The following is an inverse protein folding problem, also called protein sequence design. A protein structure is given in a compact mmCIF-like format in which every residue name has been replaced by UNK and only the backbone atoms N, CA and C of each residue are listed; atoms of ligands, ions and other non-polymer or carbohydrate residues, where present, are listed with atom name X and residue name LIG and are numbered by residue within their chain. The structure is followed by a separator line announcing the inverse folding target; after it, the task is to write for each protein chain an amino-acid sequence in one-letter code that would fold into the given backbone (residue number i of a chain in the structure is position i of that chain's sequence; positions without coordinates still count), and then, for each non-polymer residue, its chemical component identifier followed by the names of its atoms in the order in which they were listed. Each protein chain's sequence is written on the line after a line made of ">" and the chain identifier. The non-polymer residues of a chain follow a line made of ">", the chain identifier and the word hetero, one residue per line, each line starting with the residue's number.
data_IF_099946020051
#
_entry.id   IF_099946020051
#
_cell.length_a   1.000
_cell.length_b   1.000
_cell.length_c   1.000
_cell.angle_alpha   90.00
_cell.angle_beta   90.00
_cell.angle_gamma   90.00
#
_symmetry.space_group_name_H-M   'P 1'
#
loop_
_entity.id
_entity.type
_entity.pdbx_description
1 polymer ?
#
# COMPACT_ATOMS: atom_id res chain seq x y z
N UNK A 1 13.93 31.56 -44.16
CA UNK A 1 13.84 30.66 -43.09
C UNK A 1 13.84 31.14 -41.48
N UNK A 2 12.44 31.44 -41.24
CA UNK A 2 12.13 32.04 -39.86
C UNK A 2 11.85 31.33 -38.66
N UNK A 3 13.26 30.75 -38.35
CA UNK A 3 12.76 30.07 -36.60
C UNK A 3 12.34 30.91 -35.71
N UNK A 4 10.75 30.23 -35.91
CA UNK A 4 10.31 30.78 -34.79
C UNK A 4 10.57 29.91 -33.45
N UNK A 5 11.04 30.65 -32.15
CA UNK A 5 10.70 30.61 -30.63
C UNK A 5 9.50 29.96 -30.27
N UNK A 6 9.63 29.14 -29.76
CA UNK A 6 8.36 28.62 -28.45
C UNK A 6 8.44 28.38 -27.45
N UNK A 7 7.88 30.01 -26.97
CA UNK A 7 7.74 30.12 -25.73
C UNK A 7 7.88 29.00 -24.19
N UNK A 8 8.17 28.22 -23.64
CA UNK A 8 7.95 26.83 -22.94
C UNK A 8 7.56 28.19 -21.34
N UNK A 9 5.90 27.94 -21.49
CA UNK A 9 5.45 28.26 -20.99
C UNK A 9 5.21 26.94 -19.11
N UNK A 10 6.22 27.43 -18.49
CA UNK A 10 5.57 27.25 -17.09
C UNK A 10 4.35 27.10 -17.02
N UNK A 11 3.50 26.24 -16.77
CA UNK A 11 2.35 26.35 -16.21
C UNK A 11 2.43 26.32 -14.64
N UNK A 12 1.53 27.63 -14.47
CA UNK A 12 1.81 27.59 -12.52
C UNK A 12 0.96 26.55 -12.13
N UNK A 13 1.66 25.85 -11.13
CA UNK A 13 0.86 24.86 -10.47
C UNK A 13 -0.14 25.72 -9.36
N UNK A 14 -1.28 25.16 -9.87
CA UNK A 14 -2.32 25.60 -9.84
C UNK A 14 -2.42 25.56 -7.95
N UNK A 15 -2.89 26.67 -7.19
CA UNK A 15 -2.98 26.71 -5.85
C UNK A 15 -4.65 26.01 -5.66
N UNK A 16 -4.03 24.69 -4.99
CA UNK A 16 -5.50 24.13 -4.51
C UNK A 16 -6.24 24.84 -3.32
N UNK A 17 -6.59 25.72 -3.89
CA UNK A 17 -7.34 26.71 -3.16
C UNK A 17 -9.07 26.15 -3.62
N UNK A 18 -9.31 25.13 -2.93
CA UNK A 18 -10.75 24.77 -2.88
C UNK A 18 -10.79 23.88 -1.98
N UNK A 19 -11.53 23.69 -1.07
CA UNK A 19 -11.74 22.56 0.30
C UNK A 19 -11.70 21.40 0.29
N UNK A 20 -10.57 20.52 0.36
CA UNK A 20 -10.59 19.14 0.05
C UNK A 20 -11.60 18.51 0.10
N UNK A 21 -12.04 17.76 -1.07
CA UNK A 21 -13.20 17.05 -1.31
C UNK A 21 -13.00 16.13 -0.83
N UNK A 22 -12.16 15.39 -0.46
CA UNK A 22 -11.25 14.24 0.10
C UNK A 22 -9.94 13.95 -0.29
N UNK A 23 -9.50 12.55 0.37
CA UNK A 23 -7.88 12.55 -0.38
C UNK A 23 -8.28 10.49 -0.65
N UNK A 24 -7.66 10.13 -1.52
CA UNK A 24 -7.85 8.85 -2.00
C UNK A 24 -6.77 8.11 -1.20
N UNK A 25 -6.97 6.72 -0.46
CA UNK A 25 -5.89 5.95 0.14
C UNK A 25 -5.87 5.18 -0.63
N UNK A 26 -4.86 4.26 -0.98
CA UNK A 26 -4.55 2.90 -2.10
C UNK A 26 -3.67 2.38 -1.45
N UNK A 27 -3.41 0.85 -1.88
CA UNK A 27 -2.56 0.34 -1.36
C UNK A 27 -3.10 -1.75 -1.69
N UNK A 28 -1.89 -2.15 -1.47
CA UNK A 28 -2.09 -3.47 -1.93
C UNK A 28 -3.29 -3.99 -0.61
N UNK A 29 -3.88 -5.26 -0.66
CA UNK A 29 -4.29 -5.90 0.25
C UNK A 29 -3.48 -5.98 1.39
N UNK A 30 -4.04 -5.45 2.70
CA UNK A 30 -3.17 -5.93 3.98
C UNK A 30 -2.01 -4.86 4.07
N UNK A 31 -2.17 -3.67 3.52
CA UNK A 31 -1.04 -2.57 4.02
C UNK A 31 -1.41 -2.03 4.35
N UNK A 32 -2.05 -1.65 5.33
CA UNK A 32 -2.67 -0.77 6.14
C UNK A 32 -3.50 0.34 5.67
N UNK A 33 -3.99 0.41 4.25
CA UNK A 33 -4.96 1.12 3.88
C UNK A 33 -6.14 2.04 5.09
N UNK A 34 -7.14 1.11 5.82
CA UNK A 34 -7.48 1.42 6.94
C UNK A 34 -7.14 1.71 7.86
N UNK A 35 -6.04 1.61 8.44
CA UNK A 35 -5.04 2.13 9.16
C UNK A 35 -5.15 3.48 8.81
N UNK A 36 -4.88 4.23 7.73
CA UNK A 36 -4.14 5.01 6.81
C UNK A 36 -5.31 5.72 7.05
N UNK A 37 -6.48 5.36 6.64
CA UNK A 37 -8.26 5.98 6.32
C UNK A 37 -8.56 6.38 8.17
N UNK A 38 -8.42 5.37 9.13
CA UNK A 38 -8.55 5.93 10.32
C UNK A 38 -7.85 7.22 10.94
N UNK A 39 -6.55 7.01 10.48
CA UNK A 39 -5.33 8.19 10.86
C UNK A 39 -5.81 9.61 10.74
N UNK A 40 -5.93 9.32 9.46
CA UNK A 40 -6.44 10.63 8.60
C UNK A 40 -7.90 11.46 8.99
N UNK A 41 -8.52 10.61 9.04
CA UNK A 41 -9.84 11.21 9.16
C UNK A 41 -10.14 11.35 10.58
N UNK A 42 -9.64 10.71 11.50
CA UNK A 42 -9.65 11.31 12.90
C UNK A 42 -8.63 12.19 13.12
N UNK A 43 -7.79 12.55 12.83
CA UNK A 43 -6.64 13.65 13.16
C UNK A 43 -6.14 14.98 12.23
N UNK A 44 -6.76 14.37 10.30
CA UNK A 44 -6.47 15.46 9.87
C UNK A 44 -8.25 15.96 9.26
N UNK A 45 -8.75 15.36 9.74
CA UNK A 45 -10.58 15.77 9.56
C UNK A 45 -10.85 15.92 8.06
N UNK A 46 -10.10 15.06 7.13
CA UNK A 46 -10.12 14.91 5.89
C UNK A 46 -10.69 13.71 5.31
N UNK A 47 -11.75 13.61 4.61
CA UNK A 47 -12.65 12.89 3.78
C UNK A 47 -11.74 11.57 3.38
N UNK A 48 -11.67 10.19 3.68
CA UNK A 48 -11.18 9.35 2.79
C UNK A 48 -12.26 8.21 2.10
N UNK A 49 -11.57 8.47 0.74
CA UNK A 49 -12.19 7.07 -0.30
C UNK A 49 -11.32 5.91 -0.99
N UNK A 50 -11.61 5.13 -0.96
CA UNK A 50 -11.02 3.63 -1.02
C UNK A 50 -11.21 3.56 -2.87
N UNK A 51 -12.66 3.62 -3.40
CA UNK A 51 -12.39 2.87 -4.68
C UNK A 51 -13.73 3.73 -5.48
N UNK A 52 -13.19 5.27 -5.14
CA UNK A 52 -13.83 6.17 -6.26
C UNK A 52 -12.86 6.48 -7.52
N UNK A 53 -13.40 5.99 -8.54
CA UNK A 53 -12.70 6.05 -9.63
C UNK A 53 -11.97 4.63 -10.41
N UNK A 54 -11.97 3.69 -9.57
CA UNK A 54 -11.23 2.27 -9.72
C UNK A 54 -10.92 1.72 -8.40
N UNK A 55 -10.72 0.19 -8.57
CA UNK A 55 -10.59 -0.69 -7.55
C UNK A 55 -9.21 -0.32 -6.61
N UNK A 56 -8.97 -0.18 -5.12
CA UNK A 56 -8.08 0.14 -4.29
C UNK A 56 -6.85 -1.13 -4.59
N UNK A 57 -7.14 -2.43 -4.97
CA UNK A 57 -5.89 -3.36 -5.44
C UNK A 57 -5.49 -3.44 -6.55
N UNK A 58 -6.19 -2.93 -7.64
CA UNK A 58 -6.36 -3.32 -9.02
C UNK A 58 -5.04 -2.57 -9.61
N UNK A 59 -4.32 -3.27 -10.49
CA UNK A 59 -3.69 -2.15 -11.48
C UNK A 59 -4.34 -1.13 -11.80
N UNK A 60 -4.08 -0.14 -11.79
CA UNK A 60 -4.65 1.27 -12.62
C UNK A 60 -5.27 0.73 -13.87
N UNK A 61 -6.41 1.18 -14.15
CA UNK A 61 -6.61 0.90 -15.82
C UNK A 61 -6.20 2.36 -16.91
N UNK A 62 -5.30 2.21 -17.74
CA UNK A 62 -5.51 3.33 -18.41
C UNK A 62 -7.07 3.97 -18.56
N UNK A 63 -7.26 4.64 -18.00
CA UNK A 63 -8.55 4.94 -19.03
C UNK A 63 -8.29 6.26 -19.29
N UNK A 64 -8.65 5.86 -20.78
CA UNK A 64 -8.44 7.15 -21.74
C UNK A 64 -9.71 7.68 -22.26
N UNK A 65 -9.61 9.26 -22.06
CA UNK A 65 -10.65 9.80 -22.96
C UNK A 65 -9.62 10.82 -23.58
N UNK A 66 -9.10 10.40 -25.00
CA UNK A 66 -8.49 10.60 -26.19
C UNK A 66 -7.32 10.10 -25.51
N UNK A 67 -5.96 11.16 -25.85
CA UNK A 67 -4.90 11.75 -24.86
C UNK A 67 -4.69 11.71 -23.73
N UNK A 68 -5.85 12.15 -23.12
CA UNK A 68 -6.26 12.47 -21.73
C UNK A 68 -6.28 10.97 -20.80
N UNK A 69 -5.13 11.33 -19.61
CA UNK A 69 -5.52 9.90 -18.75
C UNK A 69 -6.32 10.45 -17.70
N UNK A 70 -7.63 9.62 -17.43
CA UNK A 70 -8.42 9.55 -16.49
C UNK A 70 -8.44 8.70 -15.10
N UNK A 71 -7.72 9.73 -13.98
CA UNK A 71 -7.62 9.14 -12.90
C UNK A 71 -7.95 9.37 -12.02
N UNK A 72 -9.23 10.65 -11.60
CA UNK A 72 -9.58 11.90 -11.08
C UNK A 72 -9.10 12.27 -10.50
N UNK A 73 -9.60 13.23 -9.80
CA UNK A 73 -9.12 14.52 -9.38
C UNK A 73 -8.96 15.00 -8.01
N UNK A 74 -8.62 13.88 -6.88
CA UNK A 74 -8.58 13.47 -5.67
C UNK A 74 -6.85 13.27 -5.33
N UNK A 75 -5.99 13.58 -4.79
CA UNK A 75 -4.85 13.22 -4.33
C UNK A 75 -5.07 12.10 -3.44
N UNK A 76 -3.81 11.02 -3.78
CA UNK A 76 -3.58 9.71 -3.72
C UNK A 76 -2.60 9.62 -2.71
N UNK A 77 -2.87 9.18 -1.15
CA UNK A 77 -1.88 8.57 -0.60
C UNK A 77 -1.93 6.91 -0.17
N UNK A 78 -0.89 6.49 -1.05
CA UNK A 78 -0.31 5.30 -1.58
C UNK A 78 0.19 4.40 0.05
N UNK A 79 -0.43 3.97 0.90
CA UNK A 79 0.28 2.81 1.94
C UNK A 79 0.81 1.86 1.35
N UNK A 80 1.93 1.95 1.50
CA UNK A 80 3.30 0.87 1.11
C UNK A 80 3.70 -0.18 2.07
N UNK A 81 3.72 -1.40 2.84
CA UNK A 81 4.15 -2.26 3.26
C UNK A 81 5.44 -3.14 2.74
N UNK A 82 6.12 -3.50 3.94
CA UNK A 82 7.22 -3.81 3.17
C UNK A 82 7.30 -5.56 2.64
N UNK A 83 7.78 -5.84 1.58
CA UNK A 83 7.43 -6.93 0.52
C UNK A 83 7.60 -7.92 1.67
N UNK A 84 8.33 -8.90 2.51
CA UNK A 84 8.64 -9.66 3.30
C UNK A 84 6.84 -9.54 4.34
N UNK A 85 6.72 -8.66 4.76
CA UNK A 85 5.47 -8.73 5.94
C UNK A 85 4.33 -8.67 5.35
N UNK A 86 4.42 -7.87 3.81
CA UNK A 86 3.13 -7.77 2.80
C UNK A 86 2.94 -9.23 2.30
N UNK A 87 3.54 -10.10 1.86
CA UNK A 87 3.25 -11.38 1.32
C UNK A 87 3.19 -12.16 2.29
N UNK A 88 3.94 -12.47 3.41
CA UNK A 88 3.23 -13.17 4.31
C UNK A 88 1.90 -13.05 5.13
N UNK A 89 1.70 -11.67 5.00
CA UNK A 89 0.53 -11.46 5.21
C UNK A 89 -0.92 -11.84 3.89
N UNK A 90 -0.60 -11.71 2.97
CA UNK A 90 -1.11 -12.39 2.02
C UNK A 90 -0.90 -13.59 1.87
N UNK A 91 -0.20 -14.44 2.13
CA UNK A 91 -0.09 -15.99 2.71
C UNK A 91 -0.98 -16.44 3.10
N UNK A 92 -1.15 -15.96 4.59
CA UNK A 92 -2.29 -15.86 5.24
C UNK A 92 -3.45 -15.74 4.66
N UNK A 93 -3.91 -14.45 4.47
CA UNK A 93 -5.09 -14.07 3.64
C UNK A 93 -6.15 -15.23 2.94
N UNK A 94 -4.74 -15.37 2.33
CA UNK A 94 -5.66 -16.39 0.94
C UNK A 94 -5.48 -18.34 1.63
N UNK A 95 -5.67 -18.32 2.65
CA UNK A 95 -6.31 -19.82 3.55
C UNK A 95 -7.91 -19.42 3.90
N UNK A 96 -8.15 -18.00 3.42
CA UNK A 96 -9.30 -17.68 3.42
C UNK A 96 -10.70 -18.19 2.47
N UNK A 97 -9.74 -17.99 1.13
CA UNK A 97 -10.46 -18.38 -0.07
C UNK A 97 -11.32 -16.56 -0.59
N UNK A 98 -10.72 -15.76 0.06
CA UNK A 98 -11.24 -14.53 -0.73
C UNK A 98 -10.52 -13.74 -1.37
N UNK A 99 -9.84 -12.75 -1.47
CA UNK A 99 -8.92 -12.14 -2.44
C UNK A 99 -8.06 -12.91 -3.04
N UNK A 100 -7.30 -13.79 -2.73
CA UNK A 100 -5.95 -14.72 -2.97
C UNK A 100 -6.81 -16.08 -2.98
N UNK A 101 -6.46 -16.94 -4.28
CA UNK A 101 -6.89 -18.58 -4.36
C UNK A 101 -5.91 -19.48 -3.06
N UNK A 102 -6.54 -20.03 -2.59
CA UNK A 102 -5.77 -20.78 -1.19
C UNK A 102 -4.76 -21.09 -2.60
N UNK A 103 -3.66 -22.09 -1.01
CA UNK A 103 -2.59 -22.49 -1.41
C UNK A 103 -1.71 -23.26 -0.70
N UNK A 104 -1.38 -24.61 -0.94
CA UNK A 104 -1.56 -25.52 0.10
C UNK A 104 -0.11 -25.21 1.12
N UNK A 105 1.22 -24.35 0.44
CA UNK A 105 2.10 -23.74 1.44
C UNK A 105 2.43 -22.85 0.41
N UNK A 106 3.22 -22.53 1.87
CA UNK A 106 4.31 -21.34 1.73
C UNK A 106 5.23 -21.36 0.16
N UNK A 107 6.15 -21.82 0.34
CA UNK A 107 6.59 -22.54 -0.98
C UNK A 107 6.51 -22.10 -2.20
N UNK A 108 4.39 -22.88 -2.60
CA UNK A 108 4.11 -23.46 -3.78
C UNK A 108 3.12 -21.71 -3.90
N UNK A 109 2.72 -21.02 -2.51
CA UNK A 109 2.43 -19.87 -2.91
C UNK A 109 3.49 -18.69 -3.55
N UNK A 110 4.86 -18.70 -3.24
CA UNK A 110 5.74 -17.94 -3.23
C UNK A 110 6.38 -18.01 -4.85
N UNK A 111 6.03 -19.51 -5.55
CA UNK A 111 6.74 -19.52 -7.04
C UNK A 111 5.63 -19.90 -7.97
N UNK A 112 4.30 -20.13 -7.73
CA UNK A 112 3.41 -19.96 -8.33
C UNK A 112 2.59 -18.79 -8.46
N UNK A 113 1.83 -18.62 -10.28
CA UNK A 113 0.83 -17.54 -10.49
C UNK A 113 0.47 -17.39 -9.53
N UNK A 114 -0.02 -16.07 -9.25
CA UNK A 114 -0.69 -15.24 -8.18
C UNK A 114 -1.72 -14.61 -8.86
N UNK A 115 -2.94 -14.68 -7.75
CA UNK A 115 -4.19 -14.39 -8.58
C UNK A 115 -4.81 -13.26 -7.60
N UNK A 116 -5.32 -12.15 -8.43
CA UNK A 116 -6.21 -11.27 -7.68
C UNK A 116 -7.18 -11.06 -7.94
N UNK A 117 -8.46 -11.66 -7.07
CA UNK A 117 -10.17 -11.34 -7.66
C UNK A 117 -10.38 -9.71 -6.54
N UNK A 118 -11.39 -9.74 -7.47
CA UNK A 118 -11.97 -8.06 -6.84
C UNK A 118 -13.64 -8.42 -5.54
N UNK A 119 -13.35 -8.21 -4.42
CA UNK A 119 -13.49 -8.00 -3.68
C UNK A 119 -15.18 -8.27 -3.03
N UNK A 120 -15.77 -7.95 -4.29
CA UNK A 120 -17.10 -7.64 -4.82
C UNK A 120 -18.18 -8.99 -4.92
N UNK A 121 -19.04 -9.23 -3.50
CA UNK A 121 -19.74 -10.62 -3.59
C UNK A 121 -20.66 -10.81 -5.47
N UNK A 122 -20.56 -10.17 -6.12
CA UNK A 122 -21.68 -9.98 -6.91
C UNK A 122 -20.95 -10.98 -8.16
N UNK A 123 -21.72 -11.10 -9.52
CA UNK A 123 -21.60 -10.91 -10.74
C UNK A 123 -20.51 -9.95 -11.36
N UNK A 124 -19.25 -10.52 -12.43
CA UNK A 124 -18.88 -9.59 -13.10
C UNK A 124 -17.65 -9.11 -12.50
N UNK A 125 -17.03 -10.25 -11.44
CA UNK A 125 -15.70 -10.06 -11.04
C UNK A 125 -14.44 -9.49 -11.62
N UNK A 126 -13.42 -8.78 -11.89
CA UNK A 126 -11.98 -8.71 -12.58
C UNK A 126 -11.38 -9.51 -11.67
N UNK A 127 -10.56 -10.32 -12.28
CA UNK A 127 -9.19 -11.16 -11.97
C UNK A 127 -7.92 -10.63 -12.51
N UNK A 128 -6.87 -10.38 -11.88
CA UNK A 128 -5.64 -9.65 -12.32
C UNK A 128 -4.69 -11.73 -11.80
N UNK A 129 -4.14 -11.79 -13.17
CA UNK A 129 -2.85 -12.68 -12.82
C UNK A 129 -1.47 -12.42 -13.17
N UNK A 130 -0.49 -12.66 -12.01
CA UNK A 130 0.55 -12.62 -12.01
C UNK A 130 1.88 -13.49 -11.84
N UNK A 131 2.82 -13.61 -12.44
CA UNK A 131 3.64 -14.39 -12.20
C UNK A 131 4.10 -15.19 -11.06
N UNK A 132 4.03 -13.98 -10.07
CA UNK A 132 4.62 -14.60 -8.04
C UNK A 132 3.87 -13.30 -7.57
N UNK A 133 3.78 -13.74 -6.20
CA UNK A 133 3.37 -12.52 -5.39
C UNK A 133 4.18 -11.37 -5.33
N UNK A 134 5.46 -11.43 -5.82
CA UNK A 134 6.28 -10.41 -6.05
C UNK A 134 6.24 -9.77 -6.74
N UNK A 135 5.63 -10.14 -8.20
CA UNK A 135 5.47 -9.56 -9.48
C UNK A 135 4.14 -8.14 -9.35
N UNK A 136 3.22 -8.82 -8.48
CA UNK A 136 2.52 -8.07 -8.31
C UNK A 136 2.13 -6.87 -6.84
N UNK A 137 3.28 -7.11 -6.03
CA UNK A 137 3.76 -6.27 -5.56
C UNK A 137 4.60 -5.16 -6.30
N UNK A 138 5.61 -5.39 -6.82
CA UNK A 138 6.17 -4.89 -8.00
C UNK A 138 5.39 -3.99 -8.97
N UNK A 139 4.32 -4.76 -9.90
CA UNK A 139 4.00 -4.25 -10.57
C UNK A 139 2.53 -2.96 -10.29
N UNK A 140 2.17 -3.46 -8.62
CA UNK A 140 1.19 -2.30 -8.22
C UNK A 140 2.21 -0.85 -7.81
N UNK A 141 3.21 -1.18 -7.10
CA UNK A 141 3.91 0.19 -6.51
C UNK A 141 4.28 0.70 -7.64
N UNK A 142 4.80 -0.18 -8.46
CA UNK A 142 5.58 1.00 -10.02
C UNK A 142 4.51 1.00 -10.80
N UNK A 143 3.53 1.12 -10.69
CA UNK A 143 2.29 1.84 -11.44
C UNK A 143 1.87 2.87 -10.34
N UNK A 144 1.72 3.10 -9.50
CA UNK A 144 1.58 4.25 -8.26
C UNK A 144 2.63 5.33 -8.52
N UNK A 145 4.04 4.69 -8.85
CA UNK A 145 5.20 5.55 -9.24
C UNK A 145 4.88 6.08 -10.70
N UNK A 146 4.64 5.23 -11.40
CA UNK A 146 4.28 5.79 -13.19
C UNK A 146 3.44 7.03 -12.96
N UNK A 147 2.11 7.46 -11.81
CA UNK A 147 1.28 7.58 -11.88
C UNK A 147 1.87 9.10 -11.12
N UNK A 148 2.73 9.23 -10.33
CA UNK A 148 3.70 10.34 -9.80
C UNK A 148 4.67 11.03 -10.65
N UNK A 149 5.10 9.89 -11.28
CA UNK A 149 6.12 10.71 -12.32
C UNK A 149 5.34 11.52 -13.56
N UNK A 150 3.90 11.43 -13.87
CA UNK A 150 3.57 11.73 -14.86
C UNK A 150 2.45 12.67 -14.52
N UNK A 151 2.55 13.59 -13.17
CA UNK A 151 2.09 14.91 -13.05
C UNK A 151 1.14 14.49 -11.79
N UNK A 152 0.57 13.36 -11.38
CA UNK A 152 -0.31 13.15 -10.53
C UNK A 152 -0.23 13.52 -9.19
N UNK A 153 -0.91 14.15 -8.06
CA UNK A 153 -0.71 14.29 -6.70
C UNK A 153 -0.58 12.79 -6.01
N UNK A 154 0.72 11.95 -5.65
CA UNK A 154 0.81 10.64 -5.43
C UNK A 154 1.72 10.54 -4.54
N UNK A 155 1.40 10.15 -2.96
CA UNK A 155 2.26 10.65 -1.54
C UNK A 155 2.18 8.85 -1.23
N UNK A 156 3.54 8.22 -1.37
CA UNK A 156 3.81 6.95 -0.70
C UNK A 156 3.94 7.44 0.98
N UNK A 157 3.45 6.27 2.27
CA UNK A 157 3.72 6.03 3.35
C UNK A 157 3.87 4.81 3.62
N UNK A 158 5.07 4.64 4.10
CA UNK A 158 5.64 3.26 4.95
C UNK A 158 4.58 3.11 5.56
N UNK A 159 4.03 1.79 5.89
CA UNK A 159 3.26 0.98 6.73
C UNK A 159 4.29 1.05 8.47
N UNK A 160 5.30 0.67 7.87
CA UNK A 160 6.11 0.67 9.11
C UNK A 160 6.31 2.06 9.89
N UNK A 161 6.35 3.38 8.77
CA UNK A 161 6.73 4.76 9.46
C UNK A 161 4.88 5.05 9.84
N UNK A 162 3.82 4.90 9.22
CA UNK A 162 2.80 4.92 10.19
C UNK A 162 2.20 4.24 11.60
N UNK A 163 2.93 3.11 11.78
CA UNK A 163 2.48 2.53 12.70
C UNK A 163 3.73 3.31 14.02
N UNK A 164 5.05 3.68 14.13
CA UNK A 164 6.13 3.96 14.52
C UNK A 164 6.55 5.13 14.83
N UNK A 165 5.84 6.06 13.96
CA UNK A 165 5.78 7.41 14.09
C UNK A 165 4.89 8.10 13.31
N UNK A 166 3.64 7.70 13.62
CA UNK A 166 1.87 7.88 13.38
C UNK A 166 2.09 9.57 13.03
N UNK A 167 2.23 10.78 13.85
CA UNK A 167 2.23 12.04 13.66
C UNK A 167 3.14 12.54 12.90
N UNK A 168 4.31 12.34 12.72
CA UNK A 168 5.39 12.39 11.73
C UNK A 168 4.90 12.14 10.39
N UNK A 169 4.26 11.28 9.87
CA UNK A 169 3.51 10.23 8.82
C UNK A 169 1.70 11.39 8.34
N UNK A 170 1.41 11.50 9.54
CA UNK A 170 -0.03 12.86 9.47
C UNK A 170 1.05 14.16 8.91
N UNK A 171 1.69 14.40 9.85
CA UNK A 171 2.45 15.89 9.20
C UNK A 171 2.49 15.87 7.51
N UNK A 172 3.52 14.73 7.48
CA UNK A 172 3.75 14.25 5.77
C UNK A 172 2.83 14.49 5.34
N UNK A 173 1.20 13.82 5.06
CA UNK A 173 0.20 13.56 4.72
C UNK A 173 -0.15 15.64 4.42
N UNK A 174 -0.47 15.94 5.83
CA UNK A 174 -1.08 17.15 6.09
C UNK A 174 -0.34 17.94 4.83
N UNK A 175 0.90 18.46 4.57
CA UNK A 175 2.05 19.20 3.78
C UNK A 175 1.47 18.26 2.32
N UNK A 176 1.54 17.20 2.30
CA UNK A 176 1.41 16.65 0.94
C UNK A 176 -0.05 17.57 0.16
N UNK A 177 -1.36 17.22 1.45
CA UNK A 177 -2.85 18.20 0.96
C UNK A 177 -2.63 19.54 1.10
N UNK A 178 -1.71 19.75 0.94
CA UNK A 178 -1.74 21.76 1.54
C UNK A 178 -2.50 21.58 2.58
N UNK A 179 -2.46 21.14 3.44
CA UNK A 179 -3.28 21.33 4.92
C UNK A 179 -2.94 23.06 5.66
N UNK A 180 -3.38 23.63 5.85
CA UNK A 180 -2.76 25.57 6.82
C UNK A 180 -3.85 25.49 7.91
N UNK A 181 -3.45 25.46 9.26
CA UNK A 181 -1.83 24.68 9.46
C UNK A 181 -1.39 23.29 9.54
N UNK A 182 -0.23 22.64 8.88
CA UNK A 182 -0.36 21.71 9.05
C UNK A 182 -0.26 20.73 10.04
N UNK A 183 -0.59 19.77 10.23
CA UNK A 183 -0.46 18.68 11.51
C UNK A 183 0.79 18.83 12.16
N UNK A 184 1.14 18.92 13.60
CA UNK A 184 1.90 19.19 14.42
C UNK A 184 2.80 17.77 14.63
N UNK A 185 3.74 17.19 13.86
CA UNK A 185 4.38 16.27 13.92
C UNK A 185 5.06 15.82 15.84
N UNK A 186 4.43 17.02 16.72
CA UNK A 186 4.52 16.77 17.97
C UNK A 186 3.74 15.97 18.60
N UNK A 187 2.14 16.27 17.93
CA UNK A 187 1.33 15.86 18.55
C UNK A 187 1.50 14.23 19.15
N UNK A 188 0.33 14.11 20.11
CA UNK A 188 0.06 12.79 20.59
C UNK A 188 -0.97 11.61 19.28
N UNK A 189 -0.73 11.22 18.69
CA UNK A 189 -1.02 10.20 18.14
C UNK A 189 -1.84 9.00 18.81
N UNK A 190 -3.12 8.42 18.82
CA UNK A 190 -2.96 7.20 20.11
C UNK A 190 -3.76 6.32 18.21
N UNK A 191 -2.94 5.02 18.32
CA UNK A 191 -3.50 3.49 17.72
C UNK A 191 -4.46 3.09 18.26
N UNK A 192 -5.29 2.94 17.30
CA UNK A 192 -6.58 2.42 17.54
C UNK A 192 -6.28 0.88 18.49
N UNK A 193 -6.93 0.71 19.25
CA UNK A 193 -6.70 -0.28 20.94
C UNK A 193 -7.55 -2.06 19.47
N UNK A 194 -8.33 -2.17 18.96
CA UNK A 194 -8.68 -3.24 18.26
C UNK A 194 -8.09 -3.14 17.10
N UNK A 195 -8.09 -3.89 15.92
CA UNK A 195 -7.75 -4.13 14.98
C UNK A 195 -8.86 -3.46 13.79
N UNK A 196 -8.97 -2.63 12.99
CA UNK A 196 -9.95 -2.50 12.46
C UNK A 196 -10.40 -3.33 10.98
N UNK A 197 -11.30 -3.54 11.03
CA UNK A 197 -12.23 -4.43 9.80
C UNK A 197 -12.31 -4.05 8.55
N UNK A 198 -12.55 -4.77 7.69
CA UNK A 198 -12.75 -4.32 6.36
C UNK A 198 -13.85 -2.81 6.19
N UNK A 199 -13.07 -1.73 5.50
CA UNK A 199 -13.93 -0.80 5.12
C UNK A 199 -14.31 -0.50 3.64
N UNK A 200 -14.99 -0.21 2.76
CA UNK A 200 -15.48 -0.12 1.74
C UNK A 200 -16.26 1.20 1.53
N UNK A 201 -16.11 2.08 0.13
CA UNK A 201 -16.76 3.10 0.19
C UNK A 201 -18.60 3.54 -0.05
N UNK A 202 -18.67 2.22 0.29
CA UNK A 202 -20.22 2.14 0.35
C UNK A 202 -20.79 1.54 1.32
N UNK A 203 -20.47 0.50 2.33
CA UNK A 203 -21.39 -0.01 3.43
C UNK A 203 -19.88 1.10 4.02
N UNK A 204 -21.25 2.03 4.85
CA UNK A 204 -21.15 2.80 5.63
C UNK A 204 -20.63 2.38 7.49
N UNK A 205 -21.67 1.38 7.29
CA UNK A 205 -21.17 0.41 8.56
C UNK A 205 -20.44 -0.72 8.71
N UNK A 206 -19.56 -0.22 9.30
CA UNK A 206 -18.47 -1.11 9.69
C UNK A 206 -18.88 -2.39 10.24
N UNK A 207 -18.89 -3.52 9.49
CA UNK A 207 -19.57 -4.95 10.12
C UNK A 207 -19.15 -5.19 11.43
N UNK A 208 -19.85 -5.02 12.15
CA UNK A 208 -19.81 -4.75 13.94
C UNK A 208 -19.93 -6.66 14.16
N UNK A 209 -19.67 -7.37 13.10
CA UNK A 209 -19.93 -8.59 13.53
C UNK A 209 -18.57 -9.56 13.56
N UNK A 210 -17.64 -9.50 14.03
CA UNK A 210 -16.74 -10.94 14.75
C UNK A 210 -15.68 -10.60 14.93
N UNK A 211 -15.57 -11.33 16.44
CA UNK A 211 -13.82 -11.00 17.25
C UNK A 211 -13.01 -10.12 16.94
N UNK A 212 -13.45 -8.78 17.23
CA UNK A 212 -12.40 -7.81 17.26
C UNK A 212 -10.73 -8.13 17.93
N UNK A 213 -10.01 -8.88 17.05
CA UNK A 213 -8.56 -8.90 17.91
C UNK A 213 -8.31 -7.77 17.80
N UNK A 214 -7.11 -7.47 18.72
CA UNK A 214 -6.33 -6.49 19.27
C UNK A 214 -5.71 -6.19 18.13
N UNK A 215 -5.28 -4.65 17.89
CA UNK A 215 -4.30 -3.94 17.16
C UNK A 215 -2.87 -5.10 17.53
N UNK A 216 -2.04 -5.24 16.68
CA UNK A 216 -0.48 -5.86 16.86
C UNK A 216 0.43 -4.62 16.19
N UNK A 217 1.22 -4.25 17.23
CA UNK A 217 1.79 -2.98 16.36
C UNK A 217 3.36 -4.03 15.62
N UNK A 218 3.08 -4.64 16.46
CA UNK A 218 4.24 -6.14 15.93
C UNK A 218 4.35 -6.33 14.32
N UNK A 219 3.28 -6.72 13.80
CA UNK A 219 3.10 -6.50 11.98
C UNK A 219 3.69 -5.94 11.38
N UNK A 220 4.17 -4.30 12.14
CA UNK A 220 4.84 -3.56 11.35
C UNK A 220 6.90 -3.58 11.42
N UNK A 221 7.15 -4.78 12.70
CA UNK A 221 8.15 -5.19 12.72
C UNK A 221 8.92 -6.10 11.55
N UNK A 222 9.81 -5.52 10.68
CA UNK A 222 10.62 -6.60 10.10
C UNK A 222 11.45 -7.74 10.99
N UNK A 223 11.98 -7.51 12.06
CA UNK A 223 12.40 -8.84 12.39
C UNK A 223 11.60 -9.70 13.13
N UNK A 224 10.12 -9.48 13.29
CA UNK A 224 9.14 -10.10 13.48
C UNK A 224 8.47 -11.30 12.48
N UNK A 225 8.35 -10.31 10.84
CA UNK A 225 8.16 -10.92 9.84
C UNK A 225 9.35 -12.26 9.93
N UNK A 226 10.25 -11.71 9.50
CA UNK A 226 11.14 -12.74 9.26
C UNK A 226 11.78 -13.75 9.99
N UNK A 227 11.58 -13.60 11.85
CA UNK A 227 11.24 -14.82 12.29
C UNK A 227 10.02 -15.89 12.11
N UNK A 228 9.40 -15.42 11.52
CA UNK A 228 7.91 -15.95 11.60
C UNK A 228 8.11 -17.27 10.00
N UNK A 229 8.59 -15.72 8.65
CA UNK A 229 8.68 -16.48 7.73
C UNK A 229 10.03 -17.75 7.04
N UNK A 230 10.97 -17.01 8.44
CA UNK A 230 12.36 -17.65 7.81
C UNK A 230 12.98 -16.84 6.65
N UNK A 231 14.35 -17.05 6.84
CA UNK A 231 15.09 -16.20 5.96
C UNK A 231 15.28 -16.77 4.71
N UNK A 232 15.29 -18.24 4.30
CA UNK A 232 15.50 -18.73 2.98
C UNK A 232 13.72 -18.09 1.69
N UNK A 233 12.66 -18.18 2.58
CA UNK A 233 11.50 -17.40 2.30
C UNK A 233 11.31 -16.42 1.91
N UNK A 234 12.10 -15.49 3.20
CA UNK A 234 12.52 -14.39 2.83
C UNK A 234 13.50 -13.78 1.18
N UNK A 235 14.55 -14.24 1.41
CA UNK A 235 14.82 -14.52 0.31
C UNK A 235 14.94 -14.72 -1.20
N UNK A 236 13.49 -15.67 -1.08
CA UNK A 236 13.00 -15.83 -2.01
C UNK A 236 11.84 -14.81 -2.42
N UNK A 237 11.02 -13.73 -1.96
CA UNK A 237 10.66 -12.40 -1.80
C UNK A 237 11.51 -11.87 -2.84
N UNK A 238 12.63 -11.41 -1.84
CA UNK A 238 13.54 -10.59 -2.08
C UNK A 238 14.04 -10.71 -3.88
N UNK A 239 14.42 -11.48 -3.68
CA UNK A 239 15.01 -12.03 -5.16
C UNK A 239 13.68 -11.27 -6.34
N UNK A 240 12.94 -11.68 -6.47
CA UNK A 240 11.36 -11.21 -7.38
C UNK A 240 10.99 -9.32 -7.19
N UNK A 241 11.59 -9.09 -6.11
CA UNK A 241 11.48 -7.49 -5.70
C UNK A 241 12.17 -6.59 -6.56
N UNK A 242 11.88 -5.47 -6.80
CA UNK A 242 12.22 -5.03 -7.92
C UNK A 242 12.99 -3.30 -7.16
N UNK A 243 14.62 -2.82 -7.48
CA UNK A 243 15.07 -2.32 -6.12
C UNK A 243 14.81 -0.93 -6.97
N UNK A 244 14.36 -0.59 -7.67
CA UNK A 244 13.66 1.17 -8.36
C UNK A 244 12.36 0.78 -7.57
N UNK A 245 11.88 -0.12 -7.68
CA UNK A 245 10.21 0.05 -6.77
C UNK A 245 10.31 -0.02 -5.44
N UNK A 246 11.83 -0.40 -4.55
CA UNK A 246 11.66 -0.64 -3.30
C UNK A 246 12.01 1.13 -2.64
N UNK A 247 12.80 1.91 -3.89
CA UNK A 247 13.46 2.90 -3.87
C UNK A 247 11.97 4.00 -3.78
N UNK A 248 11.37 3.83 -4.88
CA UNK A 248 10.58 4.63 -5.01
C UNK A 248 9.31 4.66 -3.88
N UNK A 249 9.10 3.52 -3.39
CA UNK A 249 8.37 3.31 -2.21
C UNK A 249 9.06 3.63 -0.51
N UNK A 250 9.99 3.91 -0.65
CA UNK A 250 11.00 4.76 0.28
C UNK A 250 11.56 3.73 1.38
N UNK A 251 11.58 2.75 0.04
CA UNK A 251 12.89 1.79 1.01
C UNK A 251 14.01 0.91 0.42
N UNK A 252 14.80 2.52 0.03
CA UNK A 252 16.20 2.31 -0.42
C UNK A 252 17.33 1.34 0.01
N UNK A 253 18.02 0.36 0.04
CA UNK A 253 18.52 -0.27 0.70
C UNK A 253 18.23 -1.18 1.75
N UNK A 254 16.95 -1.44 1.06
CA UNK A 254 16.14 -2.46 1.93
C UNK A 254 16.75 -4.19 2.25
N UNK A 255 17.57 -4.50 1.47
CA UNK A 255 17.93 -5.98 1.13
C UNK A 255 18.80 -6.02 2.26
N UNK A 256 19.90 -5.22 2.11
CA UNK A 256 20.77 -5.42 3.47
C UNK A 256 20.04 -4.70 4.58
N UNK A 257 18.94 -4.64 5.06
CA UNK A 257 18.04 -4.21 6.04
C UNK A 257 17.97 -5.83 6.59
N UNK A 258 16.79 -6.35 5.94
CA UNK A 258 16.55 -7.61 6.02
C UNK A 258 17.47 -8.56 6.00
N UNK A 259 19.13 -8.35 5.68
CA UNK A 259 19.89 -9.52 6.19
C UNK A 259 20.24 -9.19 7.20
N UNK A 260 20.69 -7.93 7.77
CA UNK A 260 20.89 -7.16 9.39
C UNK A 260 19.67 -7.71 10.02
N UNK A 261 18.07 -7.63 9.66
CA UNK A 261 17.75 -7.67 10.95
C UNK A 261 17.21 -9.44 11.47
N UNK A 262 17.98 -10.18 10.08
CA UNK A 262 17.26 -11.86 9.95
C UNK A 262 18.06 -12.10 11.62
N UNK A 263 17.48 -12.41 12.42
CA UNK A 263 18.54 -12.71 14.25
C UNK A 263 18.16 -14.68 13.60
N UNK A 264 18.70 -15.26 14.58
CA UNK A 264 18.76 -16.45 14.89
C UNK A 264 17.59 -17.67 14.43
N UNK A 265 16.36 -16.62 15.08
CA UNK A 265 14.89 -17.59 14.89
C UNK A 265 14.46 -17.68 13.35
N UNK A 266 15.09 -16.63 12.48
CA UNK A 266 14.84 -16.57 11.27
C UNK A 266 14.92 -16.90 10.50
N UNK A 267 17.06 -17.50 10.60
CA UNK A 267 17.59 -18.33 10.22
C UNK A 267 17.31 -20.13 10.45
N UNK A 268 16.85 -20.68 11.89
CA UNK A 268 16.37 -21.44 12.20
C UNK A 268 15.35 -22.06 11.67
N UNK A 269 14.24 -20.93 11.58
CA UNK A 269 13.27 -21.39 10.47
C UNK A 269 13.64 -21.70 8.92
N UNK A 270 14.35 -21.42 8.53
CA UNK A 270 14.58 -21.92 6.98
C UNK A 270 15.56 -23.12 7.11
N UNK A 271 15.69 -23.95 8.22
CA UNK A 271 15.74 -25.01 7.77
C UNK A 271 14.64 -25.94 8.06
N UNK A 272 13.43 -25.84 8.73
CA UNK A 272 12.21 -26.62 8.55
C UNK A 272 11.56 -25.98 7.46
N UNK A 273 11.95 -27.03 6.83
CA UNK A 273 11.16 -27.03 5.10
C UNK A 273 9.53 -26.87 4.83
N UNK A 274 9.04 -25.54 5.00
CA UNK A 274 7.23 -25.79 4.58
C UNK A 274 7.91 -25.32 2.83
N UNK A 275 7.51 -26.63 2.45
CA UNK A 275 7.50 -26.97 1.10
C UNK A 275 6.03 -27.05 0.57
#
# INVERSE_FOLDING_TARGET
>A
MTIMSVPTAVRPQKRLDQDIVGVRVMGTPRSGTNLAKHLVERYLKVPVVFDQGFWKHGIFPALMNGRDLLYGELPIVVVSKDPVSQILSWYRLARNDTIFRPNRSLGSFLSKPFEVRQDFTQPGRMEYRFRTPSDYWNQFYFAMDALRRSGVPVHFVCYENLVSSPALSLHMISHFLGLSPPFDSRSVVEMPRQALGASNDIDRNESSTIDQTLFDPARAELASALARIGWRNAATILRGIDDDVLSATGRAGFREKCRRAAGPKAMLRSLIGFW
#
